data_IF_029528677845
#
_entry.id   IF_029528677845
#
_cell.length_a   1.000
_cell.length_b   1.000
_cell.length_c   1.000
_cell.angle_alpha   90.00
_cell.angle_beta   90.00
_cell.angle_gamma   90.00
#
_symmetry.space_group_name_H-M   'P 1'
#
loop_
_entity.id
_entity.type
_entity.pdbx_description
1 polymer ?
#
# COMPACT_ATOMS: atom_id res chain seq x y z
N UNK A 1 35.04 32.07 -45.32
CA UNK A 1 35.53 32.71 -43.50
C UNK A 1 34.11 33.13 -43.04
N UNK A 2 33.47 34.06 -43.68
CA UNK A 2 31.93 34.47 -43.07
C UNK A 2 30.98 32.75 -42.71
N UNK A 3 30.66 32.03 -44.07
CA UNK A 3 29.78 31.10 -43.95
C UNK A 3 29.91 30.26 -42.68
N UNK A 4 31.50 29.73 -42.29
CA UNK A 4 32.24 29.01 -41.69
C UNK A 4 31.86 29.31 -40.00
N UNK A 5 31.81 30.82 -40.24
CA UNK A 5 31.63 31.17 -38.49
C UNK A 5 29.94 31.44 -37.93
N UNK A 6 29.55 31.06 -39.20
CA UNK A 6 28.26 31.10 -39.08
C UNK A 6 27.23 29.79 -38.79
N UNK A 7 28.04 28.95 -39.43
CA UNK A 7 27.79 27.06 -39.40
C UNK A 7 28.27 26.78 -37.79
N UNK A 8 29.38 27.30 -37.11
CA UNK A 8 29.81 27.34 -35.91
C UNK A 8 28.84 27.83 -34.59
N UNK A 9 28.89 28.79 -34.81
CA UNK A 9 27.52 29.63 -34.37
C UNK A 9 26.85 28.78 -34.18
N UNK A 10 25.73 28.44 -35.33
CA UNK A 10 24.84 27.75 -35.44
C UNK A 10 25.23 25.53 -34.61
N UNK A 11 26.02 25.59 -34.54
CA UNK A 11 26.47 24.56 -33.87
C UNK A 11 26.36 24.23 -32.41
N UNK A 12 27.26 25.43 -32.10
CA UNK A 12 27.51 26.13 -30.62
C UNK A 12 26.07 25.95 -29.88
N UNK A 13 25.13 27.07 -30.80
CA UNK A 13 23.77 27.48 -30.51
C UNK A 13 23.19 26.05 -30.07
N UNK A 14 23.40 25.16 -31.14
CA UNK A 14 22.35 23.79 -31.07
C UNK A 14 22.97 22.34 -29.97
N UNK A 15 24.50 23.04 -29.86
CA UNK A 15 24.68 21.82 -28.28
C UNK A 15 24.20 22.91 -27.16
N UNK A 16 24.44 23.84 -27.08
CA UNK A 16 24.08 24.80 -25.72
C UNK A 16 22.37 24.33 -25.67
N UNK A 17 21.57 24.56 -26.58
CA UNK A 17 20.09 24.36 -26.88
C UNK A 17 19.46 22.64 -25.91
N UNK A 18 20.60 21.79 -26.81
CA UNK A 18 20.46 19.99 -25.71
C UNK A 18 20.44 20.40 -24.95
N UNK A 19 21.76 20.86 -24.44
CA UNK A 19 22.34 20.79 -23.15
C UNK A 19 21.26 21.59 -21.86
N UNK A 20 20.40 22.69 -22.67
CA UNK A 20 19.68 22.88 -21.90
C UNK A 20 18.15 22.25 -21.55
N UNK A 21 17.99 21.29 -22.50
CA UNK A 21 16.86 20.48 -23.43
C UNK A 21 17.33 18.76 -22.39
N UNK A 22 18.48 18.76 -21.66
CA UNK A 22 18.74 17.63 -21.24
C UNK A 22 18.74 17.79 -19.52
N UNK A 23 18.91 19.20 -19.55
CA UNK A 23 17.72 19.61 -17.83
C UNK A 23 17.00 19.55 -17.28
N UNK A 24 16.12 18.04 -17.75
CA UNK A 24 14.86 18.29 -17.30
C UNK A 24 14.71 18.57 -15.48
N UNK A 25 14.69 19.39 -15.22
CA UNK A 25 14.69 19.68 -13.77
C UNK A 25 14.41 18.44 -12.86
N UNK A 26 15.44 17.51 -12.42
CA UNK A 26 15.23 16.65 -11.63
C UNK A 26 14.90 18.10 -10.27
N UNK A 27 13.88 17.92 -9.96
CA UNK A 27 13.55 19.14 -8.41
C UNK A 27 14.31 17.67 -7.46
N UNK A 28 15.79 18.40 -6.81
CA UNK A 28 15.98 17.77 -5.61
C UNK A 28 15.41 18.09 -4.62
N UNK A 29 14.24 17.13 -4.90
CA UNK A 29 13.18 17.67 -3.14
C UNK A 29 14.26 18.37 -2.30
N UNK A 30 14.41 19.19 -1.71
CA UNK A 30 15.41 19.80 -0.33
C UNK A 30 15.47 19.01 0.11
N UNK A 31 16.44 18.74 0.70
CA UNK A 31 16.49 17.64 2.12
C UNK A 31 15.87 17.65 3.54
N UNK A 32 15.37 16.92 3.50
CA UNK A 32 14.35 17.03 4.88
C UNK A 32 15.41 17.22 5.87
N UNK A 33 15.41 18.76 6.75
CA UNK A 33 16.11 18.98 8.24
C UNK A 33 15.48 18.33 9.12
N UNK A 34 16.40 17.56 9.95
CA UNK A 34 16.27 17.12 11.33
C UNK A 34 15.94 18.08 12.23
N UNK A 35 14.97 18.26 13.37
CA UNK A 35 14.99 19.05 14.17
C UNK A 35 16.31 19.48 14.96
N UNK A 36 16.57 20.82 15.24
CA UNK A 36 17.61 21.30 16.06
C UNK A 36 17.39 20.86 17.93
N UNK A 37 18.59 20.30 17.80
CA UNK A 37 18.57 20.48 19.80
C UNK A 37 17.70 19.33 20.12
N UNK A 38 16.65 18.56 19.10
CA UNK A 38 16.45 17.09 19.83
C UNK A 38 16.54 16.12 18.81
N UNK A 39 16.37 14.75 19.67
CA UNK A 39 16.13 13.47 18.71
C UNK A 39 14.57 13.92 18.08
N UNK A 40 14.91 13.18 16.83
CA UNK A 40 13.69 12.73 15.90
C UNK A 40 12.96 11.87 16.38
N UNK A 41 11.49 11.95 16.47
CA UNK A 41 10.66 11.30 17.20
C UNK A 41 9.97 10.53 15.81
N UNK A 42 9.81 9.24 16.53
CA UNK A 42 9.24 7.86 15.15
C UNK A 42 8.13 7.17 16.10
N UNK A 43 7.34 7.46 15.77
CA UNK A 43 5.86 6.55 16.38
C UNK A 43 5.74 5.30 15.52
N UNK A 44 5.76 4.16 15.66
CA UNK A 44 5.33 3.21 15.26
C UNK A 44 4.20 2.43 15.35
N UNK A 45 3.15 2.63 14.82
CA UNK A 45 1.85 2.49 14.69
C UNK A 45 1.42 1.10 14.91
N UNK A 46 0.71 0.74 15.79
CA UNK A 46 0.27 -0.60 16.88
C UNK A 46 -0.83 -1.25 17.03
N UNK A 47 -1.48 -1.82 15.57
CA UNK A 47 -2.90 -2.20 16.64
C UNK A 47 -3.09 -3.94 16.16
N UNK A 48 -4.42 -4.10 16.10
CA UNK A 48 -4.29 -5.69 16.36
C UNK A 48 -4.03 -6.03 14.92
N UNK A 49 -3.53 -7.50 15.04
CA UNK A 49 -2.95 -8.13 13.60
C UNK A 49 -1.63 -7.69 13.01
N UNK A 50 -1.19 -6.13 13.73
CA UNK A 50 0.19 -5.96 13.04
C UNK A 50 1.52 -7.29 12.77
N UNK A 51 2.02 -7.08 11.58
CA UNK A 51 2.89 -7.31 10.87
C UNK A 51 4.01 -7.21 11.59
N UNK A 52 4.47 -8.62 12.22
CA UNK A 52 5.57 -8.17 12.89
C UNK A 52 6.87 -7.33 12.27
N UNK A 53 7.37 -7.64 11.16
CA UNK A 53 8.54 -7.36 10.08
C UNK A 53 8.54 -5.87 9.80
N UNK A 54 6.97 -5.05 9.32
CA UNK A 54 6.36 -4.22 8.92
C UNK A 54 6.81 -3.16 9.59
N UNK A 55 6.36 -3.22 11.01
CA UNK A 55 7.45 -2.52 11.90
C UNK A 55 8.62 -2.66 12.55
N UNK A 56 8.82 -4.00 12.82
CA UNK A 56 10.64 -4.20 13.38
C UNK A 56 11.56 -3.97 12.82
N UNK A 57 11.26 -3.84 10.85
CA UNK A 57 12.40 -3.61 9.95
C UNK A 57 12.88 -2.19 9.95
N UNK A 58 11.48 -1.25 10.01
CA UNK A 58 12.27 -0.17 10.22
C UNK A 58 12.69 0.45 11.62
N UNK A 59 12.00 -0.44 12.70
CA UNK A 59 12.47 0.37 13.86
C UNK A 59 13.81 -0.19 13.86
N UNK A 60 14.23 -1.35 13.35
CA UNK A 60 16.12 -2.12 13.26
C UNK A 60 16.73 -0.81 12.75
N UNK A 61 16.32 0.11 11.72
CA UNK A 61 16.96 1.05 10.90
C UNK A 61 17.30 2.40 11.54
N UNK A 62 15.98 2.62 12.36
CA UNK A 62 15.92 4.09 13.38
C UNK A 62 17.14 3.49 14.41
N UNK A 63 16.76 2.71 14.74
CA UNK A 63 17.41 2.30 16.53
C UNK A 63 19.44 2.07 15.99
N UNK A 64 19.63 1.95 14.92
CA UNK A 64 20.85 1.98 14.50
C UNK A 64 21.93 2.90 13.76
N UNK A 65 20.41 3.79 13.58
CA UNK A 65 21.61 5.18 13.00
C UNK A 65 22.45 6.11 13.56
N UNK A 66 23.61 6.28 13.45
CA UNK A 66 24.45 7.37 13.79
C UNK A 66 25.44 8.15 13.40
N UNK A 67 24.99 9.46 13.38
CA UNK A 67 25.60 11.03 12.77
C UNK A 67 26.47 11.47 12.88
N UNK A 68 27.39 10.84 13.59
CA UNK A 68 28.62 11.63 13.80
C UNK A 68 29.98 10.69 15.00
N UNK A 69 30.58 11.71 15.25
CA UNK A 69 31.93 11.09 15.97
C UNK A 69 31.35 11.55 17.62
N UNK A 70 31.41 10.95 18.72
CA UNK A 70 31.60 10.91 20.33
C UNK A 70 30.67 10.28 20.69
N UNK A 71 29.47 10.36 22.24
CA UNK A 71 29.22 9.60 22.77
C UNK A 71 27.80 9.17 22.32
N UNK A 72 27.84 7.90 22.51
CA UNK A 72 26.97 6.61 21.53
C UNK A 72 25.40 7.32 21.82
N UNK A 73 24.80 7.74 22.92
CA UNK A 73 23.32 8.03 22.68
C UNK A 73 23.54 9.77 22.27
N UNK A 74 24.17 10.39 22.17
CA UNK A 74 24.22 11.80 21.06
C UNK A 74 24.50 11.80 19.45
N UNK A 75 24.80 10.17 19.63
CA UNK A 75 24.87 9.99 18.07
C UNK A 75 24.14 9.25 17.42
N UNK A 76 23.02 8.56 18.27
CA UNK A 76 21.52 8.42 17.71
C UNK A 76 20.60 9.33 17.80
N UNK A 77 20.24 9.74 16.46
CA UNK A 77 19.89 10.89 16.10
C UNK A 77 18.00 10.53 16.43
N UNK A 78 17.36 9.53 16.53
CA UNK A 78 16.18 9.09 16.96
C UNK A 78 15.45 8.66 18.17
N UNK A 79 14.24 8.91 18.19
CA UNK A 79 13.93 8.36 19.59
C UNK A 79 12.53 7.52 19.37
N UNK A 80 12.65 6.22 19.35
CA UNK A 80 11.45 5.62 18.69
C UNK A 80 10.27 5.37 20.11
N UNK A 81 9.49 4.96 19.89
CA UNK A 81 8.01 4.31 20.68
C UNK A 81 6.56 4.23 19.65
N UNK A 82 6.26 3.18 20.75
CA UNK A 82 4.84 2.47 19.65
C UNK A 82 3.39 3.35 20.06
N UNK A 83 2.94 3.44 19.15
CA UNK A 83 1.61 4.26 19.49
C UNK A 83 0.23 3.19 18.62
N UNK A 84 -0.52 3.14 20.12
CA UNK A 84 -2.00 2.25 19.32
C UNK A 84 -3.45 2.82 19.63
N UNK A 85 -4.74 1.95 19.24
CA UNK A 85 -5.62 3.14 20.08
C UNK A 85 -5.81 3.29 21.37
N UNK A 86 -5.27 2.52 22.19
CA UNK A 86 -4.77 2.77 23.91
C UNK A 86 -3.55 2.21 24.04
N UNK A 87 -3.18 1.94 25.31
CA UNK A 87 -2.46 1.34 26.43
C UNK A 87 -2.33 -0.43 26.25
N UNK A 88 -3.65 -0.62 26.11
CA UNK A 88 -4.20 -2.05 26.21
C UNK A 88 -3.00 -3.44 25.42
N UNK A 89 -3.46 -4.36 25.56
CA UNK A 89 -2.26 -5.39 25.01
C UNK A 89 -2.97 -5.37 23.48
N UNK A 90 -2.18 -5.79 22.11
CA UNK A 90 -2.83 -6.10 21.11
C UNK A 90 -1.86 -7.56 21.05
N UNK A 91 -2.33 -8.33 19.72
CA UNK A 91 -1.60 -9.44 19.12
C UNK A 91 -1.38 -9.02 18.12
N UNK A 92 -0.02 -9.37 17.63
CA UNK A 92 0.72 -9.45 16.04
C UNK A 92 0.19 -10.02 15.27
N UNK A 93 0.15 -10.42 13.60
CA UNK A 93 -0.49 -11.38 12.98
C UNK A 93 1.14 -12.46 13.63
N UNK A 94 0.11 -13.47 13.75
CA UNK A 94 0.50 -15.16 13.96
C UNK A 94 1.14 -15.97 12.51
N UNK A 95 0.33 -15.37 11.53
CA UNK A 95 0.05 -15.72 10.16
C UNK A 95 -0.12 -16.77 10.39
N UNK A 96 -1.39 -16.93 9.10
CA UNK A 96 -2.77 -18.08 8.93
C UNK A 96 -4.16 -17.82 9.94
N UNK A 97 -4.19 -16.39 10.13
CA UNK A 97 -5.09 -15.61 10.95
C UNK A 97 -4.93 -15.84 12.28
N UNK A 98 -4.11 -16.49 12.74
CA UNK A 98 -3.82 -16.57 14.62
C UNK A 98 -2.97 -15.43 14.88
N UNK A 99 -3.47 -15.05 16.09
CA UNK A 99 -2.91 -14.31 17.21
C UNK A 99 -1.43 -15.05 17.38
N UNK A 100 -0.41 -13.73 16.75
CA UNK A 100 0.80 -13.70 17.16
C UNK A 100 1.32 -13.49 18.91
N UNK A 101 2.20 -12.47 18.77
CA UNK A 101 3.35 -12.19 19.56
C UNK A 101 2.44 -11.41 20.50
N UNK A 102 2.25 -11.25 21.82
CA UNK A 102 1.37 -9.78 22.54
C UNK A 102 2.21 -8.89 22.66
N UNK A 103 2.00 -7.41 22.41
CA UNK A 103 2.64 -6.61 22.73
C UNK A 103 1.77 -5.20 23.10
N UNK A 104 2.47 -4.61 23.57
CA UNK A 104 1.52 -3.07 24.99
C UNK A 104 1.99 -2.28 23.99
N UNK A 105 1.45 -1.08 23.50
CA UNK A 105 1.87 -0.20 23.01
C UNK A 105 2.51 1.46 23.95
N UNK A 106 3.27 1.92 23.64
CA UNK A 106 3.97 3.12 24.70
C UNK A 106 2.86 4.52 24.89
N UNK A 107 1.89 4.48 23.99
CA UNK A 107 0.92 5.70 24.25
C UNK A 107 -0.21 5.39 23.35
N UNK A 108 -1.45 6.13 23.26
CA UNK A 108 -2.32 6.05 23.15
C UNK A 108 -2.49 7.02 21.49
N UNK A 109 -3.44 6.97 20.02
CA UNK A 109 -3.15 8.23 19.36
C UNK A 109 -3.44 9.31 20.47
N UNK A 110 -4.34 9.45 20.77
CA UNK A 110 -4.82 10.57 22.01
C UNK A 110 -3.16 11.91 23.02
N UNK A 111 -2.96 10.58 23.58
CA UNK A 111 -1.59 11.28 24.23
C UNK A 111 0.02 11.20 23.73
N UNK A 112 0.10 10.21 22.46
CA UNK A 112 1.51 10.04 21.87
C UNK A 112 1.84 11.32 21.95
N UNK A 113 3.78 11.62 21.93
CA UNK A 113 4.39 13.11 21.49
C UNK A 113 4.01 13.23 20.19
N UNK A 114 4.29 14.41 19.70
CA UNK A 114 4.69 14.62 17.96
C UNK A 114 5.57 14.12 17.70
N UNK A 115 5.45 13.22 16.69
CA UNK A 115 6.77 12.50 15.72
C UNK A 115 6.58 13.40 14.36
N UNK A 116 7.92 13.07 13.95
CA UNK A 116 8.80 13.60 13.48
C UNK A 116 8.64 12.41 12.11
N UNK A 117 8.44 11.06 12.19
CA UNK A 117 8.35 10.19 11.50
C UNK A 117 7.55 9.46 11.70
N UNK A 118 6.05 8.83 11.15
CA UNK A 118 5.34 7.74 11.58
C UNK A 118 5.47 6.64 10.35
N UNK A 119 5.41 5.26 11.30
CA UNK A 119 5.51 4.07 10.89
C UNK A 119 3.95 2.95 10.35
N UNK A 120 3.95 3.00 9.45
CA UNK A 120 2.39 2.39 8.95
C UNK A 120 2.73 1.16 9.12
N UNK A 121 2.75 0.07 9.29
CA UNK A 121 3.02 -1.31 8.78
C UNK A 121 1.59 -1.83 8.59
N UNK A 122 1.65 -3.36 7.88
CA UNK A 122 -0.04 -4.31 7.96
C UNK A 122 -0.51 -4.43 9.44
N UNK A 123 -1.82 -4.21 9.45
CA UNK A 123 -2.35 -4.24 10.66
C UNK A 123 -3.84 -4.25 10.65
N UNK A 124 -4.93 -4.26 10.90
CA UNK A 124 -6.63 -4.65 11.09
C UNK A 124 -7.21 -3.05 11.64
N UNK A 125 -6.29 -2.02 11.59
CA UNK A 125 -6.30 -0.42 11.90
C UNK A 125 -7.37 -0.31 12.99
N UNK A 126 -7.66 0.55 13.37
CA UNK A 126 -8.26 1.69 14.08
C UNK A 126 -9.29 3.00 13.68
N UNK A 127 -10.31 3.17 13.72
CA UNK A 127 -11.05 4.26 13.25
C UNK A 127 -10.24 5.40 13.40
N UNK A 128 -9.65 5.33 14.56
CA UNK A 128 -8.72 6.47 14.94
C UNK A 128 -7.63 6.89 14.04
N UNK A 129 -7.48 6.47 13.53
CA UNK A 129 -5.69 5.83 12.66
C UNK A 129 -5.84 6.94 11.59
N UNK A 130 -6.32 6.83 10.48
CA UNK A 130 -7.36 7.68 9.75
C UNK A 130 -7.22 9.39 9.90
N UNK A 131 -7.92 9.65 10.45
CA UNK A 131 -7.99 11.17 11.01
C UNK A 131 -6.59 11.34 11.87
N UNK A 132 -6.04 10.73 12.63
CA UNK A 132 -4.39 10.84 13.65
C UNK A 132 -3.41 10.91 12.54
N UNK A 133 -3.83 10.49 11.09
CA UNK A 133 -2.08 10.24 9.90
C UNK A 133 -2.79 11.97 9.57
N UNK A 134 -4.09 12.17 8.84
CA UNK A 134 -4.21 13.23 8.64
C UNK A 134 -3.91 14.35 9.50
N UNK A 135 -3.69 14.80 10.38
CA UNK A 135 -3.62 15.62 11.57
C UNK A 135 -1.85 15.70 11.73
N UNK A 136 -1.27 14.85 11.37
CA UNK A 136 0.16 14.79 11.22
C UNK A 136 1.05 14.71 10.10
N UNK A 137 0.40 14.39 9.45
CA UNK A 137 0.83 15.39 7.76
C UNK A 137 0.38 17.00 7.69
N UNK A 138 -0.07 17.52 8.53
CA UNK A 138 -0.65 18.46 8.11
C UNK A 138 0.51 19.41 8.96
N UNK A 139 0.56 18.75 10.40
CA UNK A 139 1.86 18.91 10.85
C UNK A 139 3.48 18.81 10.65
N UNK A 140 3.43 18.46 9.00
CA UNK A 140 4.50 18.09 8.34
C UNK A 140 5.92 16.83 8.90
N UNK A 141 4.99 16.00 9.75
CA UNK A 141 5.42 14.59 10.03
C UNK A 141 5.59 13.57 8.46
N UNK A 142 6.59 12.81 8.58
CA UNK A 142 6.91 12.16 7.45
C UNK A 142 6.13 10.97 7.81
N UNK A 143 5.13 10.33 6.92
CA UNK A 143 4.49 9.04 6.68
C UNK A 143 5.26 7.82 5.98
N UNK A 144 5.30 7.32 6.34
CA UNK A 144 5.85 5.96 5.60
C UNK A 144 4.94 4.54 5.85
N UNK A 145 4.30 3.64 5.17
CA UNK A 145 3.69 2.52 5.18
C UNK A 145 4.71 1.37 4.79
N UNK A 146 4.27 0.63 4.92
CA UNK A 146 4.63 -1.15 4.91
C UNK A 146 3.52 -2.12 4.68
N UNK A 147 3.58 -2.86 3.55
CA UNK A 147 3.36 -3.93 3.08
C UNK A 147 1.43 -3.32 2.49
N UNK A 148 0.74 -3.89 3.61
CA UNK A 148 -0.67 -2.81 3.17
C UNK A 148 -0.92 -2.16 4.19
N UNK A 149 0.00 -1.71 5.44
CA UNK A 149 -0.37 -0.53 5.77
C UNK A 149 -0.71 0.60 4.64
N UNK A 150 -0.39 0.70 3.52
CA UNK A 150 -0.29 1.76 2.34
C UNK A 150 -1.81 1.99 2.14
N UNK A 151 -2.98 1.08 2.72
CA UNK A 151 -4.28 1.19 2.77
C UNK A 151 -4.91 2.17 3.78
N UNK A 152 -4.16 1.73 5.00
CA UNK A 152 -4.69 2.82 5.91
C UNK A 152 -4.11 4.45 5.74
N UNK A 153 -3.01 4.20 5.30
CA UNK A 153 -2.80 5.88 4.16
C UNK A 153 -3.84 6.39 3.11
N UNK A 154 -4.15 5.48 2.62
CA UNK A 154 -4.93 5.31 1.57
C UNK A 154 -6.51 5.99 2.03
N UNK A 155 -6.96 5.17 2.59
CA UNK A 155 -8.08 5.43 3.97
C UNK A 155 -8.14 6.91 4.50
N UNK A 156 -6.97 7.63 5.17
CA UNK A 156 -6.67 8.93 4.99
C UNK A 156 -6.72 10.05 4.32
N UNK A 157 -7.07 9.28 3.34
CA UNK A 157 -7.41 10.55 1.80
C UNK A 157 -5.99 11.00 1.58
N UNK A 158 -4.58 10.51 1.74
CA UNK A 158 -3.17 11.06 2.07
C UNK A 158 -2.94 10.37 0.41
N UNK A 159 -3.43 9.47 -0.07
CA UNK A 159 -2.60 9.16 -1.20
C UNK A 159 -3.44 9.72 -2.59
N UNK A 160 -4.18 10.24 -2.78
CA UNK A 160 -5.24 10.26 -4.01
C UNK A 160 -4.38 11.50 -4.89
N UNK A 161 -4.33 10.72 -6.23
CA UNK A 161 -3.19 11.50 -7.22
C UNK A 161 -2.19 11.12 -7.06
N UNK A 162 -1.21 10.37 -6.27
CA UNK A 162 -0.13 10.60 -5.92
C UNK A 162 0.50 8.57 -6.34
N UNK A 163 1.91 8.96 -6.73
CA UNK A 163 2.44 7.64 -7.22
C UNK A 163 1.88 6.56 -5.78
N UNK A 164 1.80 5.62 -5.64
CA UNK A 164 2.50 4.45 -3.98
C UNK A 164 2.16 3.03 -4.60
N UNK A 165 3.13 2.23 -3.71
CA UNK A 165 2.91 0.68 -3.90
C UNK A 165 2.84 0.31 -2.42
N UNK A 166 2.52 -0.98 -2.84
CA UNK A 166 1.58 -1.87 -1.81
C UNK A 166 2.50 -2.84 -1.47
N UNK A 167 2.12 -4.29 -0.78
CA UNK A 167 2.29 -5.82 -0.69
C UNK A 167 2.20 -6.42 -2.34
N UNK A 168 2.86 -7.48 -3.08
CA UNK A 168 2.49 -7.22 -4.18
C UNK A 168 1.23 -7.85 -5.18
N UNK A 169 1.08 -8.69 -3.80
CA UNK A 169 -0.52 -9.40 -3.93
C UNK A 169 -1.54 -8.83 -3.59
N UNK A 170 -1.16 -7.36 -2.94
CA UNK A 170 -2.48 -6.49 -2.95
C UNK A 170 -2.48 -5.17 -3.49
N UNK A 171 -1.49 -5.27 -4.92
CA UNK A 171 -1.56 -4.13 -5.69
C UNK A 171 -2.98 -3.74 -6.65
N UNK A 172 -2.99 -5.10 -7.02
CA UNK A 172 -4.27 -4.81 -7.91
C UNK A 172 -5.65 -4.50 -6.97
N UNK A 173 -5.68 -5.17 -5.86
CA UNK A 173 -6.57 -4.19 -4.64
C UNK A 173 -6.76 -3.00 -4.42
N UNK A 174 -5.53 -2.26 -4.59
CA UNK A 174 -5.30 -0.92 -4.09
C UNK A 174 -5.83 -0.36 -5.11
N UNK A 175 -5.62 -0.28 -6.49
CA UNK A 175 -5.60 0.02 -7.70
C UNK A 175 -7.31 0.16 -7.54
N UNK A 176 -7.83 -0.98 -7.17
CA UNK A 176 -9.25 -0.83 -7.05
C UNK A 176 -10.06 -0.37 -6.53
N UNK A 177 -9.72 -0.17 -5.03
CA UNK A 177 -10.45 0.41 -4.19
C UNK A 177 -9.83 1.84 -4.41
N UNK A 178 -9.19 2.22 -4.43
CA UNK A 178 -8.71 3.79 -4.49
C UNK A 178 -7.96 4.31 -6.11
N UNK A 179 -9.06 4.17 -6.71
CA UNK A 179 -8.44 4.39 -8.39
C UNK A 179 -7.96 5.53 -8.84
N UNK A 180 -8.02 6.59 -8.01
CA UNK A 180 -7.00 8.11 -7.86
C UNK A 180 -5.72 7.81 -7.64
N UNK A 181 -5.29 6.66 -6.91
CA UNK A 181 -3.75 6.48 -6.63
C UNK A 181 -3.04 5.77 -7.92
N UNK A 182 -1.80 6.33 -8.30
CA UNK A 182 -1.13 5.92 -9.46
C UNK A 182 0.13 4.67 -8.88
N UNK A 183 -0.82 3.30 -8.86
CA UNK A 183 -0.24 2.24 -8.13
C UNK A 183 0.72 2.15 -8.71
N UNK A 184 2.14 1.85 -8.54
CA UNK A 184 3.32 1.00 -8.84
C UNK A 184 3.61 -0.21 -8.36
N UNK A 185 3.79 -1.39 -9.38
CA UNK A 185 4.68 -2.30 -9.15
C UNK A 185 6.02 -2.77 -9.37
N UNK A 186 6.62 -3.62 -9.30
CA UNK A 186 8.29 -3.62 -9.02
C UNK A 186 9.15 -2.88 -8.61
N UNK A 187 8.56 -2.33 -7.55
CA UNK A 187 9.52 -1.53 -6.73
C UNK A 187 9.58 -1.77 -5.45
N UNK A 188 10.54 -1.51 -4.42
CA UNK A 188 10.79 -1.99 -3.46
C UNK A 188 9.83 -0.46 -2.70
N UNK A 189 9.93 0.84 -2.55
CA UNK A 189 9.45 1.80 -2.32
C UNK A 189 9.15 2.80 -3.13
N UNK A 190 7.95 3.07 -2.90
CA UNK A 190 7.52 4.72 -3.62
C UNK A 190 7.99 5.89 -2.75
N UNK A 191 8.63 7.34 -3.14
CA UNK A 191 7.95 8.32 -2.36
C UNK A 191 7.19 8.94 -3.05
N UNK A 192 5.80 9.10 -2.18
CA UNK A 192 4.69 9.20 -3.32
C UNK A 192 4.94 10.93 -3.09
N UNK A 193 5.33 11.65 -2.30
CA UNK A 193 5.54 13.00 -1.99
C UNK A 193 6.45 13.50 -1.27
N UNK A 194 7.16 14.66 -1.17
CA UNK A 194 8.26 15.04 0.37
C UNK A 194 7.80 14.00 1.62
N UNK A 195 6.88 14.05 1.90
CA UNK A 195 6.17 13.53 3.29
C UNK A 195 5.84 12.17 3.34
N UNK A 196 5.42 11.94 2.13
CA UNK A 196 4.83 10.42 2.38
C UNK A 196 5.74 9.10 1.17
N UNK A 197 6.46 8.25 2.08
CA UNK A 197 6.80 7.08 1.41
C UNK A 197 5.73 5.49 1.59
N UNK A 198 5.57 4.81 0.43
CA UNK A 198 4.83 3.62 0.60
C UNK A 198 5.82 3.04 0.11
N UNK A 199 5.76 1.69 0.66
CA UNK A 199 6.80 0.35 0.56
C UNK A 199 6.00 -1.16 0.37
N UNK A 200 6.37 -1.79 -0.15
CA UNK A 200 6.34 -3.31 -0.55
C UNK A 200 6.03 -4.16 0.52
N UNK A 201 5.87 -5.62 0.48
CA UNK A 201 5.80 -6.28 1.66
C UNK A 201 6.92 -5.96 2.56
N UNK A 202 7.00 -6.97 3.96
CA UNK A 202 7.86 -6.88 4.52
C UNK A 202 9.35 -6.26 4.45
N UNK A 203 10.23 -7.09 3.81
CA UNK A 203 11.75 -6.55 3.74
C UNK A 203 11.94 -4.96 3.43
N UNK A 204 10.80 -4.82 2.68
CA UNK A 204 10.40 -3.41 1.86
C UNK A 204 10.76 -2.26 2.81
N UNK A 205 9.68 -2.77 4.06
CA UNK A 205 10.25 -1.95 4.85
C UNK A 205 11.89 -1.05 5.43
N UNK A 206 12.26 -1.98 5.67
CA UNK A 206 14.04 -2.52 5.73
C UNK A 206 14.86 -0.88 4.75
N UNK A 207 14.14 -1.55 3.10
CA UNK A 207 14.99 -0.65 2.60
C UNK A 207 14.10 1.34 2.15
N UNK A 208 12.83 1.20 3.07
CA UNK A 208 12.15 2.46 2.66
C UNK A 208 12.83 3.59 4.13
N UNK A 209 12.75 2.40 5.06
CA UNK A 209 13.30 3.14 6.42
C UNK A 209 14.96 3.82 5.88
N UNK A 210 15.61 3.13 5.08
CA UNK A 210 16.71 3.33 5.08
C UNK A 210 16.96 5.27 3.93
N UNK A 211 16.06 4.68 3.02
CA UNK A 211 15.60 5.81 2.19
C UNK A 211 15.03 7.22 2.85
N UNK A 212 14.69 7.15 3.94
CA UNK A 212 13.85 8.05 5.22
C UNK A 212 15.40 8.56 5.49
N UNK A 213 16.19 7.80 6.03
CA UNK A 213 17.48 7.96 6.92
C UNK A 213 18.40 8.36 5.53
N UNK A 214 18.48 8.46 4.09
CA UNK A 214 19.21 9.33 3.30
C UNK A 214 18.80 10.79 3.13
N UNK A 215 17.05 10.68 3.30
CA UNK A 215 16.37 12.04 3.32
C UNK A 215 16.82 13.22 4.33
N UNK A 216 16.89 12.59 5.31
CA UNK A 216 17.20 13.40 6.74
C UNK A 216 18.75 13.89 6.67
N UNK A 217 19.40 12.52 6.55
CA UNK A 217 21.12 12.61 7.31
C UNK A 217 21.75 12.02 5.82
N UNK A 218 21.59 11.88 4.43
CA UNK A 218 22.28 11.88 3.42
C UNK A 218 22.68 10.41 3.29
N UNK A 219 22.77 9.86 2.21
CA UNK A 219 23.33 8.38 1.74
C UNK A 219 24.45 7.99 2.17
N UNK A 220 25.49 8.92 2.53
CA UNK A 220 26.43 8.13 3.81
C UNK A 220 26.12 7.62 5.07
N UNK A 221 24.78 8.72 5.60
CA UNK A 221 24.51 8.00 7.10
C UNK A 221 23.99 7.12 6.98
N UNK A 222 22.64 6.31 5.60
CA UNK A 222 21.72 5.89 5.47
C UNK A 222 22.50 4.13 4.75
N UNK A 223 24.06 4.65 4.20
CA UNK A 223 25.07 3.42 4.09
C UNK A 223 25.36 2.84 5.36
N UNK A 224 26.07 3.65 6.29
CA UNK A 224 26.62 3.31 7.56
C UNK A 224 25.63 2.88 8.41
N UNK A 225 24.20 3.04 8.29
CA UNK A 225 23.43 2.36 8.82
C UNK A 225 23.08 0.88 8.33
N UNK A 226 23.23 0.68 7.10
CA UNK A 226 22.97 -0.45 6.42
C UNK A 226 24.09 -1.46 6.70
N UNK A 227 25.41 -1.23 7.42
CA UNK A 227 26.48 -2.22 7.18
C UNK A 227 26.88 -2.18 8.47
N UNK A 228 26.12 -1.34 9.79
CA UNK A 228 26.41 -1.77 11.39
C UNK A 228 24.87 -2.68 11.20
N UNK A 229 23.91 -2.55 10.96
CA UNK A 229 23.10 -3.53 10.76
C UNK A 229 23.52 -5.03 9.88
N UNK A 230 24.32 -5.33 9.49
CA UNK A 230 24.97 -6.19 8.46
C UNK A 230 23.97 -6.22 7.03
N UNK A 231 23.04 -5.33 6.81
CA UNK A 231 22.64 -5.45 6.14
C UNK A 231 22.74 -5.43 4.34
N UNK A 232 23.05 -6.40 3.75
CA UNK A 232 23.52 -6.80 2.46
C UNK A 232 22.39 -6.29 1.39
N UNK A 233 20.93 -5.84 1.55
CA UNK A 233 20.11 -5.53 0.61
C UNK A 233 20.47 -4.37 -0.07
N UNK A 234 20.28 -4.24 -1.80
CA UNK A 234 20.62 -3.14 -1.77
C UNK A 234 19.18 -2.10 -2.62
N UNK A 235 17.98 -2.78 -2.59
CA UNK A 235 16.96 -2.68 -2.64
C UNK A 235 16.96 -1.01 -2.14
N UNK A 236 17.47 -0.47 -1.10
CA UNK A 236 17.43 0.95 -0.59
C UNK A 236 18.11 1.95 -1.82
N UNK A 237 19.02 1.67 -2.17
CA UNK A 237 19.87 2.20 -3.11
C UNK A 237 19.19 2.10 -4.52
N UNK A 238 18.91 1.28 -5.28
CA UNK A 238 18.54 1.75 -6.31
C UNK A 238 16.97 1.37 -6.78
N UNK A 239 16.37 1.52 -5.84
CA UNK A 239 14.88 0.64 -5.45
C UNK A 239 14.56 -0.34 -6.75
N UNK A 240 15.42 -1.28 -6.93
CA UNK A 240 15.58 -2.67 -8.04
C UNK A 240 15.59 -3.65 -6.83
N UNK A 241 14.51 -4.35 -6.91
CA UNK A 241 14.43 -5.55 -6.32
C UNK A 241 13.55 -6.26 -7.07
N UNK A 242 12.34 -5.64 -7.73
CA UNK A 242 10.95 -6.23 -8.57
C UNK A 242 10.96 -6.22 -9.64
N UNK A 243 11.89 -5.23 -10.45
CA UNK A 243 11.60 -5.12 -11.92
C UNK A 243 11.72 -3.69 -12.32
N UNK A 244 11.23 -3.49 -13.46
CA UNK A 244 11.22 -2.20 -13.83
C UNK A 244 9.59 -1.71 -13.52
N UNK A 245 9.74 -0.39 -12.72
CA UNK A 245 8.06 -0.19 -12.50
C UNK A 245 7.11 -0.35 -13.60
N UNK A 246 6.04 -0.61 -13.02
CA UNK A 246 4.91 -1.18 -13.93
C UNK A 246 4.19 0.03 -13.20
N UNK A 247 2.80 0.68 -14.15
CA UNK A 247 1.77 1.08 -13.42
C UNK A 247 0.54 -0.20 -13.42
N UNK A 248 0.31 -0.08 -12.33
CA UNK A 248 -0.93 -1.25 -12.19
C UNK A 248 -2.37 -0.19 -12.19
N UNK A 249 -3.26 -0.87 -12.84
CA UNK A 249 -4.78 -0.36 -13.32
C UNK A 249 -5.51 -1.06 -12.94
N UNK A 250 -6.51 -0.02 -12.48
CA UNK A 250 -8.00 -0.84 -11.51
C UNK A 250 -8.33 -2.03 -12.84
N UNK A 251 -9.22 -2.83 -12.27
CA UNK A 251 -10.10 -3.96 -13.18
C UNK A 251 -10.73 -3.62 -13.66
N UNK A 252 -12.06 -2.87 -13.11
CA UNK A 252 -12.86 -2.19 -13.57
C UNK A 252 -12.02 -0.26 -13.71
N UNK A 253 -12.04 0.46 -15.03
CA UNK A 253 -11.92 1.20 -15.09
C UNK A 253 -12.38 2.30 -14.73
N UNK A 254 -12.05 3.72 -14.33
CA UNK A 254 -12.91 4.94 -13.87
C UNK A 254 -13.98 5.24 -14.42
N UNK A 255 -13.81 4.90 -16.35
CA UNK A 255 -14.81 5.13 -17.17
C UNK A 255 -16.13 4.23 -17.09
N UNK A 256 -15.79 2.84 -16.76
CA UNK A 256 -16.90 2.08 -17.08
C UNK A 256 -17.54 1.83 -15.15
N UNK A 257 -17.27 2.69 -14.23
CA UNK A 257 -17.68 2.33 -12.75
C UNK A 257 -19.17 3.00 -13.19
N UNK A 258 -20.07 3.74 -13.92
CA UNK A 258 -20.89 4.00 -14.38
C UNK A 258 -21.80 3.11 -14.72
N UNK A 259 -21.18 2.28 -14.99
CA UNK A 259 -21.87 1.29 -16.50
C UNK A 259 -21.95 -0.15 -15.34
N UNK A 260 -21.12 -0.44 -14.29
CA UNK A 260 -20.90 -1.14 -13.44
C UNK A 260 -22.13 -2.18 -12.81
N UNK A 261 -22.70 -3.30 -13.14
CA UNK A 261 -23.83 -4.69 -12.49
C UNK A 261 -23.17 -4.76 -11.22
N UNK A 262 -24.49 -4.60 -9.83
CA UNK A 262 -23.81 -4.99 -8.72
C UNK A 262 -25.11 -5.31 -8.40
N UNK A 263 -24.19 -6.95 -7.54
CA UNK A 263 -24.91 -7.96 -7.00
C UNK A 263 -24.59 -8.13 -6.06
N UNK A 264 -25.63 -8.74 -4.86
CA UNK A 264 -25.67 -8.69 -3.53
C UNK A 264 -26.05 -10.14 -3.22
N UNK A 265 -25.62 -10.74 -1.89
CA UNK A 265 -26.20 -11.62 -1.17
C UNK A 265 -25.87 -11.96 -0.22
N UNK A 266 -25.92 -13.68 0.36
CA UNK A 266 -25.37 -14.09 1.36
C UNK A 266 -24.45 -15.26 1.22
N UNK A 267 -23.31 -15.75 1.30
CA UNK A 267 -22.63 -16.44 1.76
C UNK A 267 -22.55 -17.14 2.81
N UNK A 268 -22.90 -18.79 2.77
CA UNK A 268 -22.42 -19.62 3.89
C UNK A 268 -21.42 -20.69 4.24
N UNK A 269 -19.70 -20.26 3.96
CA UNK A 269 -19.09 -20.76 3.70
C UNK A 269 -18.65 -22.56 4.58
N UNK A 270 -18.26 -23.33 3.97
CA UNK A 270 -18.62 -24.85 4.81
C UNK A 270 -17.39 -24.38 5.40
N UNK A 271 -17.33 -24.70 7.12
CA UNK A 271 -16.43 -24.55 7.74
C UNK A 271 -16.52 -25.55 8.87
N UNK A 272 -15.91 -26.04 9.75
CA UNK A 272 -15.68 -27.22 10.47
C UNK A 272 -16.21 -26.59 11.95
N UNK A 273 -16.11 -25.09 12.18
CA UNK A 273 -17.30 -24.18 13.03
C UNK A 273 -18.01 -23.36 12.46
N UNK A 274 -19.22 -23.43 13.24
CA UNK A 274 -20.05 -22.57 12.11
C UNK A 274 -20.05 -20.62 12.14
N UNK A 275 -20.00 -20.38 11.05
CA UNK A 275 -19.49 -19.34 10.50
C UNK A 275 -20.83 -18.48 10.71
N UNK A 276 -21.24 -17.42 10.76
CA UNK A 276 -22.22 -16.61 10.48
C UNK A 276 -22.22 -16.24 8.96
N UNK A 277 -23.81 -16.31 8.16
CA UNK A 277 -23.95 -15.87 6.37
C UNK A 277 -22.91 -14.75 6.37
N UNK A 278 -22.40 -14.12 5.69
CA UNK A 278 -21.47 -13.42 5.06
C UNK A 278 -21.78 -12.69 3.75
N UNK A 279 -22.03 -11.49 3.67
CA UNK A 279 -22.59 -10.81 2.70
C UNK A 279 -21.42 -10.82 2.02
N UNK A 280 -22.13 -10.67 0.82
CA UNK A 280 -21.20 -10.63 -0.41
C UNK A 280 -21.86 -9.66 -1.62
N UNK A 281 -20.88 -8.93 -1.90
CA UNK A 281 -20.75 -8.03 -2.81
C UNK A 281 -20.58 -8.12 -4.14
N UNK A 282 -20.64 -8.56 -5.69
CA UNK A 282 -20.07 -8.54 -7.08
C UNK A 282 -20.55 -7.60 -7.93
N UNK A 283 -19.47 -7.28 -8.38
CA UNK A 283 -19.48 -6.24 -9.22
C UNK A 283 -18.63 -6.22 -10.66
N UNK A 284 -19.44 -6.37 -11.81
CA UNK A 284 -19.51 -6.64 -13.22
C UNK A 284 -19.48 -5.60 -14.08
N UNK A 285 -18.63 -5.43 -15.09
CA UNK A 285 -18.39 -4.37 -16.00
C UNK A 285 -17.97 -5.38 -17.21
N UNK A 286 -18.68 -4.79 -18.32
CA UNK A 286 -18.35 -4.69 -19.74
C UNK A 286 -17.68 -4.14 -20.17
N UNK A 287 -15.81 -4.20 -20.62
CA UNK A 287 -14.64 -3.51 -20.46
C UNK A 287 -14.17 -4.35 -21.80
N UNK A 288 -14.30 -3.26 -22.83
CA UNK A 288 -13.77 -3.52 -24.49
C UNK A 288 -13.88 -4.98 -24.72
N UNK A 289 -15.55 -5.19 -24.54
CA UNK A 289 -16.02 -6.26 -25.14
C UNK A 289 -15.74 -7.68 -24.07
N UNK A 290 -15.09 -7.61 -23.04
CA UNK A 290 -14.90 -8.54 -22.12
C UNK A 290 -15.71 -8.28 -20.74
N UNK A 291 -15.96 -9.17 -20.03
CA UNK A 291 -16.19 -8.87 -18.54
C UNK A 291 -15.48 -8.82 -17.74
N UNK A 292 -15.29 -7.93 -17.02
CA UNK A 292 -14.40 -7.14 -15.84
C UNK A 292 -14.68 -7.16 -14.22
N UNK A 293 -14.25 -7.88 -13.24
CA UNK A 293 -14.97 -7.72 -12.07
C UNK A 293 -14.18 -7.72 -10.47
N UNK A 294 -14.97 -7.13 -9.57
CA UNK A 294 -14.35 -7.30 -8.30
C UNK A 294 -15.37 -8.07 -7.36
N UNK A 295 -15.05 -8.39 -6.21
CA UNK A 295 -15.63 -8.78 -5.11
C UNK A 295 -15.43 -8.28 -3.66
N UNK A 296 -16.33 -8.13 -3.36
CA UNK A 296 -16.49 -7.84 -1.56
C UNK A 296 -17.03 -8.55 -0.26
N UNK A 297 -16.37 -9.27 0.54
CA UNK A 297 -17.01 -9.67 1.38
C UNK A 297 -16.22 -8.83 3.09
N UNK A 298 -17.29 -8.27 3.40
CA UNK A 298 -16.63 -6.79 3.88
C UNK A 298 -16.41 -7.64 5.47
N UNK A 299 -16.89 -8.43 5.47
CA UNK A 299 -17.02 -9.42 7.47
C UNK A 299 -15.21 -10.03 6.90
N UNK A 300 -14.68 -10.57 6.07
CA UNK A 300 -13.50 -11.17 5.64
C UNK A 300 -12.71 -9.92 5.59
N UNK A 301 -13.11 -8.47 5.74
CA UNK A 301 -11.62 -7.49 5.17
C UNK A 301 -11.38 -7.63 3.77
N UNK A 302 -12.09 -8.27 2.51
CA UNK A 302 -11.59 -8.80 1.44
C UNK A 302 -12.98 -7.39 0.56
N UNK A 303 -12.37 -6.29 -0.01
CA UNK A 303 -13.19 -5.53 -0.74
C UNK A 303 -12.13 -4.84 -1.84
N UNK A 304 -13.00 -5.26 -3.20
CA UNK A 304 -12.22 -5.00 -4.19
C UNK A 304 -11.61 -6.24 -4.76
N UNK A 305 -11.54 -6.75 -4.32
CA UNK A 305 -10.55 -8.33 -4.37
C UNK A 305 -10.96 -8.55 -6.09
N UNK A 306 -9.94 -8.71 -7.06
CA UNK A 306 -10.24 -9.02 -8.13
C UNK A 306 -10.75 -10.06 -8.28
N UNK A 307 -11.37 -10.47 -10.13
CA UNK A 307 -11.90 -11.47 -10.56
C UNK A 307 -11.03 -11.85 -11.31
N UNK A 308 -10.90 -13.30 -12.00
CA UNK A 308 -9.93 -13.94 -12.44
C UNK A 308 -10.99 -14.50 -13.39
N UNK A 309 -10.35 -15.21 -14.82
CA UNK A 309 -11.32 -15.81 -15.78
C UNK A 309 -12.57 -15.53 -15.68
N UNK A 310 -12.83 -14.19 -15.70
CA UNK A 310 -14.81 -13.88 -15.71
C UNK A 310 -15.16 -14.05 -17.20
N UNK A 311 -16.17 -15.01 -17.62
CA UNK A 311 -16.76 -15.51 -18.41
C UNK A 311 -18.20 -15.70 -18.39
N UNK A 312 -19.17 -14.58 -19.41
CA UNK A 312 -20.15 -14.96 -19.24
C UNK A 312 -20.86 -14.41 -20.89
N UNK A 313 -21.43 -16.10 -20.77
CA UNK A 313 -22.31 -16.80 -22.12
C UNK A 313 -23.29 -17.28 -21.97
N UNK A 314 -24.33 -17.20 -23.17
CA UNK A 314 -25.66 -18.00 -22.99
C UNK A 314 -26.47 -18.14 -21.82
N UNK A 315 -26.21 -16.90 -20.58
CA UNK A 315 -26.74 -17.43 -19.67
C UNK A 315 -26.19 -17.81 -17.97
N UNK A 316 -24.75 -18.38 -18.87
CA UNK A 316 -23.70 -19.28 -17.78
C UNK A 316 -22.29 -17.71 -17.71
N UNK A 317 -22.34 -18.43 -16.36
CA UNK A 317 -21.28 -16.99 -15.54
C UNK A 317 -20.41 -17.82 -15.11
N UNK A 318 -18.66 -17.46 -15.29
CA UNK A 318 -17.92 -18.39 -14.59
C UNK A 318 -17.00 -17.09 -13.85
N UNK A 319 -16.68 -17.29 -13.20
CA UNK A 319 -15.25 -16.20 -12.29
C UNK A 319 -14.24 -17.52 -11.42
N UNK A 320 -13.08 -17.05 -11.44
CA UNK A 320 -12.05 -17.49 -10.60
C UNK A 320 -11.55 -16.55 -9.24
N UNK A 321 -11.88 -16.66 -8.14
CA UNK A 321 -11.01 -15.69 -7.21
C UNK A 321 -10.09 -15.99 -7.09
N UNK A 322 -8.34 -15.69 -6.67
CA UNK A 322 -7.20 -15.90 -6.15
C UNK A 322 -7.34 -15.84 -4.54
N UNK A 323 -6.53 -16.57 -4.03
CA UNK A 323 -6.74 -16.42 -2.58
C UNK A 323 -5.69 -17.61 -1.88
N UNK A 324 -5.04 -17.18 -1.41
CA UNK A 324 -3.92 -17.54 -0.28
C UNK A 324 -3.35 -19.60 -0.26
N UNK A 325 -5.15 -20.09 0.08
CA UNK A 325 -4.99 -21.67 -0.57
C UNK A 325 -5.71 -22.00 -1.33
N UNK A 326 -4.86 -21.02 -2.73
CA UNK A 326 -5.40 -21.75 -3.72
C UNK A 326 -6.76 -21.37 -4.28
N UNK A 327 -6.99 -21.12 -6.03
CA UNK A 327 -8.05 -20.40 -6.49
C UNK A 327 -9.00 -21.03 -6.04
N UNK A 328 -10.35 -20.00 -5.85
CA UNK A 328 -11.84 -20.46 -5.93
C UNK A 328 -12.81 -20.31 -6.88
N UNK A 329 -13.04 -21.17 -7.57
CA UNK A 329 -14.45 -21.33 -8.54
C UNK A 329 -15.16 -20.81 -8.51
N UNK A 330 -16.12 -19.94 -8.89
CA UNK A 330 -17.19 -20.05 -8.67
C UNK A 330 -18.19 -20.15 -10.58
N UNK A 331 -19.19 -21.16 -10.40
CA UNK A 331 -20.04 -21.07 -11.98
C UNK A 331 -21.49 -21.78 -11.68
N UNK A 332 -22.07 -20.79 -12.24
CA UNK A 332 -23.08 -20.82 -12.02
C UNK A 332 -24.41 -20.32 -13.43
N UNK A 333 -25.48 -20.31 -13.25
CA UNK A 333 -26.39 -19.02 -13.96
C UNK A 333 -26.55 -17.81 -13.79
N UNK A 334 -26.74 -16.83 -15.04
CA UNK A 334 -26.87 -15.40 -14.83
C UNK A 334 -28.09 -14.99 -15.87
N UNK A 335 -29.19 -14.26 -14.92
CA UNK A 335 -30.34 -13.89 -15.62
C UNK A 335 -30.69 -12.12 -15.28
N UNK A 336 -31.55 -11.67 -15.78
CA UNK A 336 -31.30 -10.16 -15.89
C UNK A 336 -31.48 -9.65 -14.03
N UNK A 337 -32.13 -10.94 -13.28
CA UNK A 337 -32.65 -10.38 -12.12
C UNK A 337 -31.69 -11.14 -11.03
N UNK A 338 -30.64 -12.27 -11.62
CA UNK A 338 -30.35 -12.91 -10.63
C UNK A 338 -28.89 -14.10 -10.93
N UNK A 339 -28.22 -14.35 -10.21
CA UNK A 339 -26.95 -14.80 -10.58
C UNK A 339 -27.02 -16.35 -9.49
N UNK A 340 -27.10 -17.31 -9.76
CA UNK A 340 -27.11 -18.69 -8.76
C UNK A 340 -26.28 -19.97 -9.41
N UNK A 341 -25.32 -19.91 -8.34
CA UNK A 341 -24.54 -21.28 -8.95
C UNK A 341 -24.17 -21.97 -7.21
N UNK A 342 -22.68 -22.50 -7.93
CA UNK A 342 -22.26 -23.18 -7.10
C UNK A 342 -20.23 -22.19 -6.57
N UNK A 343 -19.98 -22.15 -5.34
CA UNK A 343 -18.23 -22.02 -5.01
C UNK A 343 -18.06 -23.23 -4.65
N UNK A 344 -16.27 -23.45 -5.25
CA UNK A 344 -15.56 -24.67 -5.13
C UNK A 344 -14.56 -23.91 -5.06
N UNK A 345 -13.34 -24.98 -4.24
CA UNK A 345 -12.23 -24.82 -3.49
C UNK A 345 -11.77 -25.91 -4.01
N UNK A 346 -10.60 -25.86 -4.50
CA UNK A 346 -9.63 -27.10 -4.26
C UNK A 346 -9.67 -28.13 -3.63
N UNK A 347 -9.87 -29.31 -3.79
CA UNK A 347 -10.29 -30.39 -2.62
C UNK A 347 -12.26 -30.72 -1.92
N UNK A 348 -12.72 -29.11 -1.76
CA UNK A 348 -13.58 -28.78 -1.38
C UNK A 348 -15.01 -29.70 -2.13
N UNK A 349 -16.03 -29.81 -1.38
CA UNK A 349 -17.52 -29.25 -1.57
C UNK A 349 -18.06 -28.33 -2.63
N UNK A 350 -18.99 -28.27 -3.32
CA UNK A 350 -19.17 -27.44 -4.03
C UNK A 350 -20.64 -26.64 -2.84
N UNK A 351 -20.35 -25.06 -2.47
CA UNK A 351 -21.29 -24.89 -1.93
C UNK A 351 -21.75 -23.46 -2.40
N UNK A 352 -23.39 -23.48 -2.28
CA UNK A 352 -24.21 -22.43 -3.04
C UNK A 352 -24.22 -21.16 -2.65
N UNK A 353 -24.18 -20.09 -3.52
CA UNK A 353 -23.96 -19.17 -3.63
C UNK A 353 -25.19 -18.52 -4.44
N UNK A 354 -25.90 -17.53 -4.27
CA UNK A 354 -27.13 -16.89 -4.82
C UNK A 354 -27.00 -15.00 -4.63
N UNK A 355 -26.86 -14.80 -5.78
CA UNK A 355 -27.01 -13.09 -5.59
C UNK A 355 -27.95 -12.76 -6.39
N UNK A 356 -28.65 -11.65 -5.79
CA UNK A 356 -29.85 -10.46 -6.96
C UNK A 356 -29.24 -9.07 -7.23
N UNK A 357 -29.56 -8.49 -8.71
CA UNK A 357 -29.15 -7.52 -8.86
C UNK A 357 -29.29 -6.62 -7.73
N UNK A 358 -28.57 -5.58 -7.22
CA UNK A 358 -28.76 -4.07 -6.44
C UNK A 358 -29.21 -3.02 -7.50
N UNK A 359 -30.48 -2.93 -6.94
CA UNK A 359 -30.89 -1.53 -7.84
C UNK A 359 -29.81 -0.42 -8.34
N UNK A 360 -29.62 0.19 -9.48
CA UNK A 360 -28.22 0.97 -9.84
C UNK A 360 -28.50 1.93 -8.45
N UNK A 361 -27.29 2.50 -8.03
CA UNK A 361 -27.22 3.37 -6.58
C UNK A 361 -27.58 4.97 -6.90
N UNK A 362 -28.81 5.34 -5.88
CA UNK A 362 -28.63 6.59 -6.35
C UNK A 362 -27.65 7.41 -6.41
N UNK A 363 -27.78 8.69 -7.29
CA UNK A 363 -26.71 9.67 -7.68
C UNK A 363 -26.09 10.45 -6.02
N UNK A 364 -27.17 10.41 -5.25
CA UNK A 364 -26.27 11.03 -3.91
C UNK A 364 -25.33 10.42 -2.80
N UNK A 365 -25.23 8.93 -3.60
CA UNK A 365 -24.55 8.30 -2.02
C UNK A 365 -23.22 7.72 -2.59
N UNK A 366 -22.41 8.27 -3.43
CA UNK A 366 -20.99 7.97 -4.20
C UNK A 366 -19.87 9.27 -3.79
#
# INVERSE_FOLDING_TARGET
RVMFAVLMLALVLMLALVLVVTAGSVVHASALQPPEGRKMRVAVVMTEGAVVIDYAGPWEVFANVHTGTGDMDRQMPFELYTVGRDRQPIHTSGGAMKPGMTVVPDYAFADAPAPDVVVVGAQSGDEQLGPWLRKLHEQHALIMSVCTGAFRVAEAGLLDGKPATTYHASLQRLANQYPHIDVRSSVRYVQSDPLIVTAGGLSSGIDSALHVVELYYGAQVAQATADNMEYQGQGWKTNAGAGEPKQVLPTIPLAYRDHETIWQGTFLPEYPKPKPEMPVVLHLALVDGQYRGTIDAPTESMIGEPLDDVRVDHGSIHFTLASEHGPVDFSGTMTAKRISGNVTHAGGSPTPLTLSKAAPPSQAAR
#
